data_IF_744733789846
#
_entry.id   IF_744733789846
#
_cell.length_a   1.000
_cell.length_b   1.000
_cell.length_c   1.000
_cell.angle_alpha   90.00
_cell.angle_beta   90.00
_cell.angle_gamma   90.00
#
_symmetry.space_group_name_H-M   'P 1'
#
loop_
_entity.id
_entity.type
_entity.pdbx_description
1 polymer ?
#
# COMPACT_ATOMS: atom_id res chain seq x y z
N UNK A 1 -6.36 -14.69 -19.69
CA UNK A 1 -7.00 -13.24 -19.03
C UNK A 1 -6.06 -12.37 -20.23
N UNK A 2 -6.79 -11.27 -20.85
CA UNK A 2 -6.26 -10.16 -21.11
C UNK A 2 -5.38 -9.18 -20.43
N UNK A 3 -4.53 -9.32 -19.92
CA UNK A 3 -3.82 -8.23 -18.90
C UNK A 3 -3.37 -7.10 -19.46
N UNK A 4 -4.06 -6.10 -19.29
CA UNK A 4 -3.26 -5.01 -19.66
C UNK A 4 -1.83 -4.63 -18.87
N UNK A 5 -0.69 -3.66 -19.75
CA UNK A 5 -0.01 -3.39 -19.03
C UNK A 5 0.06 -2.89 -17.59
N UNK A 6 -1.11 -1.96 -17.01
CA UNK A 6 -1.03 -1.89 -15.87
C UNK A 6 -1.72 -2.84 -14.89
N UNK A 7 -2.12 -3.29 -15.14
CA UNK A 7 -2.72 -4.56 -14.34
C UNK A 7 -1.50 -5.85 -14.41
N UNK A 8 -0.69 -6.03 -15.14
CA UNK A 8 0.83 -6.92 -14.90
C UNK A 8 1.64 -5.85 -13.51
N UNK A 9 1.61 -4.24 -14.09
CA UNK A 9 2.16 -3.54 -12.41
C UNK A 9 1.72 -3.61 -11.61
N UNK A 10 0.85 -3.59 -11.75
CA UNK A 10 -0.09 -4.28 -10.03
C UNK A 10 0.31 -5.50 -9.46
N UNK A 11 0.51 -6.64 -9.90
CA UNK A 11 0.85 -7.68 -9.71
C UNK A 11 2.01 -7.71 -8.97
N UNK A 12 2.98 -6.54 -9.92
CA UNK A 12 4.20 -6.47 -9.44
C UNK A 12 4.45 -5.78 -7.80
N UNK A 13 3.41 -4.96 -7.43
CA UNK A 13 2.91 -4.26 -6.07
C UNK A 13 2.56 -5.43 -4.95
N UNK A 14 1.36 -6.47 -5.98
CA UNK A 14 0.90 -7.13 -4.95
C UNK A 14 2.59 -8.12 -4.58
N UNK A 15 2.92 -8.82 -5.25
CA UNK A 15 4.57 -9.45 -5.35
C UNK A 15 5.27 -8.92 -3.88
N UNK A 16 5.21 -7.52 -4.29
CA UNK A 16 6.51 -7.16 -3.60
C UNK A 16 5.63 -6.94 -1.91
N UNK A 17 4.45 -6.62 -1.74
CA UNK A 17 3.57 -7.03 -0.80
C UNK A 17 3.94 -7.94 0.26
N UNK A 18 4.00 -9.40 -0.60
CA UNK A 18 3.80 -10.54 -0.01
C UNK A 18 5.36 -10.90 0.90
N UNK A 19 6.10 -10.34 0.02
CA UNK A 19 7.45 -10.33 0.17
C UNK A 19 7.66 -9.35 1.70
N UNK A 20 7.25 -8.66 1.38
CA UNK A 20 7.37 -7.08 2.85
C UNK A 20 6.43 -8.31 4.26
N UNK A 21 5.22 -8.71 3.54
CA UNK A 21 4.35 -9.12 4.65
C UNK A 21 5.22 -10.15 5.77
N UNK A 22 6.11 -11.16 4.67
CA UNK A 22 6.61 -12.26 4.87
C UNK A 22 8.10 -11.76 6.10
N UNK A 23 8.14 -10.79 5.44
CA UNK A 23 9.26 -9.81 6.19
C UNK A 23 9.17 -9.54 7.64
N UNK A 24 7.70 -8.85 7.69
CA UNK A 24 7.53 -8.50 9.01
C UNK A 24 6.86 -9.58 10.01
N UNK A 25 6.71 -10.48 9.59
CA UNK A 25 5.73 -11.12 9.71
C UNK A 25 7.15 -12.50 11.00
N UNK A 26 8.45 -12.25 10.25
CA UNK A 26 9.63 -12.70 10.55
C UNK A 26 9.91 -11.53 12.22
N UNK A 27 9.49 -10.47 12.06
CA UNK A 27 9.51 -9.56 13.25
C UNK A 27 11.05 -8.40 12.38
N UNK A 28 11.20 -8.35 11.43
CA UNK A 28 11.91 -7.09 10.69
C UNK A 28 11.25 -6.15 10.29
N UNK A 29 11.86 -4.84 10.48
CA UNK A 29 11.42 -3.89 10.66
C UNK A 29 12.07 -3.79 8.53
N UNK A 30 10.36 -2.88 8.22
CA UNK A 30 10.60 -2.99 6.64
C UNK A 30 11.67 -1.72 6.31
N UNK A 31 11.85 -1.63 5.04
CA UNK A 31 12.50 -0.36 4.27
C UNK A 31 11.63 0.11 3.21
N UNK A 32 12.36 1.07 3.28
CA UNK A 32 11.17 2.16 2.00
C UNK A 32 10.44 1.42 0.80
N UNK A 33 10.92 0.61 0.11
CA UNK A 33 10.26 -0.78 -0.99
C UNK A 33 8.90 -1.41 -0.24
N UNK A 34 9.33 -1.98 0.89
CA UNK A 34 8.57 -2.59 2.06
C UNK A 34 7.26 -2.10 2.06
N UNK A 35 7.59 -0.69 2.82
CA UNK A 35 6.45 0.11 3.06
C UNK A 35 5.57 0.28 2.23
N UNK A 36 6.22 1.08 1.05
CA UNK A 36 5.31 1.72 0.01
C UNK A 36 4.76 0.59 -0.62
N UNK A 37 4.88 -0.69 -0.62
CA UNK A 37 4.56 -1.75 -1.51
C UNK A 37 3.21 -1.98 -0.61
N UNK A 38 3.62 -2.66 0.96
CA UNK A 38 2.56 -3.14 1.63
C UNK A 38 1.36 -2.16 2.11
N UNK A 39 1.34 -0.67 2.04
CA UNK A 39 0.61 -0.01 2.53
C UNK A 39 -0.48 -0.06 0.90
N UNK A 40 0.50 0.16 -0.31
CA UNK A 40 -0.12 0.21 -1.60
C UNK A 40 -1.22 -1.21 -1.93
N UNK A 41 -0.24 -2.16 -1.44
CA UNK A 41 -1.35 -3.01 -1.78
C UNK A 41 -2.46 -3.22 -0.88
N UNK A 42 -2.70 -2.81 0.41
CA UNK A 42 -4.01 -2.62 1.70
C UNK A 42 -4.61 -1.78 0.56
N UNK A 43 -4.45 -0.58 0.16
CA UNK A 43 -5.42 0.21 -0.46
C UNK A 43 -6.35 -0.23 -2.01
N UNK A 44 -5.29 -1.27 -2.73
CA UNK A 44 -5.69 -2.04 -3.87
C UNK A 44 -6.90 -3.15 -3.34
N UNK A 45 -6.55 -3.85 -1.93
CA UNK A 45 -7.81 -4.66 -1.92
C UNK A 45 -8.69 -4.11 -1.31
N UNK A 46 -8.53 -2.70 -0.52
CA UNK A 46 -9.66 -2.05 0.11
C UNK A 46 -10.55 -1.39 -1.02
N UNK A 47 -9.94 -1.20 -1.85
CA UNK A 47 -10.85 -0.68 -3.23
C UNK A 47 -11.56 -1.83 -3.62
N UNK A 48 -11.24 -3.23 -4.01
CA UNK A 48 -11.78 -4.66 -4.29
C UNK A 48 -12.85 -4.92 -3.86
N UNK A 49 -12.78 -4.62 -2.31
CA UNK A 49 -13.62 -4.72 -1.02
C UNK A 49 -15.04 -3.43 -0.87
N UNK A 50 -14.49 -2.38 -1.91
CA UNK A 50 -15.62 -1.20 -2.22
C UNK A 50 -15.85 -0.97 -1.44
N UNK A 51 -14.46 -0.42 -0.57
CA UNK A 51 -14.58 0.83 0.29
C UNK A 51 -14.06 2.00 -0.16
N UNK A 52 -14.41 3.11 0.45
CA UNK A 52 -14.25 4.77 -0.24
C UNK A 52 -13.13 5.28 -0.36
N UNK A 53 -13.10 5.73 -1.40
CA UNK A 53 -11.63 6.67 -1.44
C UNK A 53 -11.29 7.44 0.31
N UNK A 54 -12.37 7.85 0.52
CA UNK A 54 -12.05 8.37 1.99
C UNK A 54 -11.65 7.59 3.23
N UNK A 55 -12.38 6.15 3.02
CA UNK A 55 -12.05 5.31 4.19
C UNK A 55 -10.29 4.91 3.72
N UNK A 56 -9.91 4.63 2.55
CA UNK A 56 -8.54 4.18 2.00
C UNK A 56 -7.75 5.46 2.43
N UNK A 57 -8.38 6.24 2.15
CA UNK A 57 -7.07 7.63 2.74
C UNK A 57 -6.77 7.93 4.40
N UNK A 58 -7.74 7.16 4.99
CA UNK A 58 -7.54 7.16 6.19
C UNK A 58 -6.92 5.67 6.87
N UNK A 59 -7.66 4.60 6.55
CA UNK A 59 -7.38 3.21 6.53
C UNK A 59 -5.93 2.52 6.22
N UNK A 60 -5.28 3.63 5.39
CA UNK A 60 -4.03 3.06 4.42
C UNK A 60 -2.82 4.12 5.97
N UNK A 61 -2.92 4.89 6.72
CA UNK A 61 -2.62 5.20 8.07
C UNK A 61 -2.65 4.70 9.10
N UNK A 62 -3.22 3.28 8.63
CA UNK A 62 -3.11 2.17 10.42
C UNK A 62 -2.68 0.71 9.70
N UNK A 63 -1.89 0.65 8.58
CA UNK A 63 -1.04 -0.29 7.86
C UNK A 63 0.43 -0.75 8.63
N UNK A 64 0.84 0.90 8.53
CA UNK A 64 2.30 -0.01 9.60
C UNK A 64 2.53 1.51 10.72
N UNK A 65 3.14 0.94 11.48
CA UNK A 65 3.34 2.03 12.70
C UNK A 65 5.05 2.41 12.28
N UNK A 66 5.48 3.67 13.23
CA UNK A 66 7.23 3.97 13.38
C UNK A 66 7.54 2.66 13.75
N UNK A 67 6.80 1.72 14.43
CA UNK A 67 7.84 0.98 14.91
C UNK A 67 8.05 -0.33 14.15
N UNK A 68 7.01 -0.85 13.25
CA UNK A 68 6.94 -1.55 11.90
C UNK A 68 8.27 -1.08 10.77
N UNK A 69 8.71 -0.21 10.67
CA UNK A 69 10.04 0.14 10.05
C UNK A 69 11.60 0.83 10.53
N UNK A 70 12.42 0.47 9.20
CA UNK A 70 13.41 1.52 9.96
C UNK A 70 13.48 2.91 10.14
N UNK A 71 14.36 3.58 10.94
CA UNK A 71 14.67 4.51 11.33
C UNK A 71 14.86 5.15 10.10
N UNK A 72 14.02 6.62 10.20
CA UNK A 72 13.73 7.21 9.24
C UNK A 72 13.00 7.39 7.69
N UNK A 73 12.44 5.82 8.18
CA UNK A 73 11.27 5.51 6.84
C UNK A 73 10.29 6.45 7.00
N UNK A 74 9.62 6.46 8.01
CA UNK A 74 8.25 7.25 8.04
C UNK A 74 8.45 8.87 7.36
N UNK A 75 9.76 9.12 7.87
CA UNK A 75 9.78 10.81 7.01
C UNK A 75 10.04 10.59 5.43
N UNK A 76 11.15 9.27 5.20
CA UNK A 76 11.21 9.59 3.56
C UNK A 76 9.64 9.02 2.75
N UNK A 77 8.50 8.79 3.60
CA UNK A 77 7.43 8.54 3.02
C UNK A 77 6.53 9.62 3.43
N UNK A 78 6.59 10.72 2.65
CA UNK A 78 4.89 11.83 3.15
C UNK A 78 3.83 11.27 2.57
N UNK A 79 3.88 10.84 1.11
CA UNK A 79 2.68 10.32 0.96
C UNK A 79 3.05 9.13 0.21
N UNK A 80 1.70 8.44 -0.21
CA UNK A 80 1.58 6.83 -1.08
C UNK A 80 0.30 7.32 -1.83
N UNK A 81 0.46 7.18 -3.09
CA UNK A 81 -0.36 7.86 -4.30
C UNK A 81 -0.54 5.95 -5.20
N UNK A 82 -1.85 5.39 -4.99
CA UNK A 82 -2.40 4.19 -5.83
C UNK A 82 -3.26 4.49 -6.65
N UNK A 83 -3.51 4.17 -7.63
CA UNK A 83 -4.67 4.06 -8.47
C UNK A 83 -5.40 2.41 -8.13
N UNK A 84 -6.62 2.78 -7.75
CA UNK A 84 -7.06 1.11 -8.04
C UNK A 84 -9.01 0.95 -8.30
N UNK A 85 -9.06 -0.13 -8.60
CA UNK A 85 -10.44 -0.30 -9.23
C UNK A 85 -11.54 -0.23 -8.22
N UNK A 86 -12.40 0.46 -8.21
CA UNK A 86 -13.20 0.77 -7.51
C UNK A 86 -14.53 -0.16 -8.26
N UNK A 87 -16.17 0.04 -7.27
CA UNK A 87 -17.10 -0.58 -7.92
C UNK A 87 -17.67 0.37 -9.17
N UNK A 88 -17.24 1.77 -9.13
CA UNK A 88 -17.67 2.85 -9.84
C UNK A 88 -16.28 3.27 -10.62
N UNK A 89 -15.20 2.63 -9.99
CA UNK A 89 -14.26 3.13 -11.90
C UNK A 89 -13.07 3.36 -10.97
N UNK A 90 -11.83 3.40 -11.98
CA UNK A 90 -10.56 3.77 -11.38
C UNK A 90 -10.56 4.89 -10.78
N UNK A 91 -9.66 4.98 -9.67
CA UNK A 91 -9.45 6.23 -8.64
C UNK A 91 -8.60 5.94 -8.60
N UNK A 92 -7.43 7.58 -7.96
CA UNK A 92 -6.85 7.47 -7.31
C UNK A 92 -7.02 7.60 -6.04
N UNK A 93 -6.06 7.12 -4.97
CA UNK A 93 -6.12 7.21 -3.41
C UNK A 93 -5.10 7.92 -2.84
N UNK A 94 -4.43 9.12 -2.43
CA UNK A 94 -3.36 9.54 -1.86
C UNK A 94 -3.74 9.34 -0.18
N UNK A 95 -2.56 8.79 0.47
CA UNK A 95 -2.44 8.24 1.78
C UNK A 95 -1.23 9.35 2.14
N UNK A 96 -1.99 10.47 2.94
CA UNK A 96 -0.72 11.44 3.41
C UNK A 96 -0.54 10.71 4.52
N UNK A 97 0.54 10.96 4.69
CA UNK A 97 1.77 10.27 6.13
C UNK A 97 1.19 8.97 7.17
N UNK A 98 1.55 8.13 5.98
CA UNK A 98 0.74 7.03 6.09
C UNK A 98 1.74 5.92 7.79
N UNK A 99 2.67 6.52 7.68
CA UNK A 99 3.38 5.69 9.10
C UNK A 99 3.28 6.75 9.90
N UNK A 100 2.63 6.55 11.31
CA UNK A 100 2.52 7.54 11.96
C UNK A 100 2.77 6.25 13.63
#
# INVERSE_FOLDING_TARGET
MELTPREKDKLLIFTAALLAERRKARGLKLNYPEAMALISAAVMEGARDGKTVAQLMSEGRTVLTRADVMDGIAEMIPDIQVEATFPDGTKLVTVHQPIV
#
